data_IF_486865364628
#
_entry.id   IF_486865364628
#
_cell.length_a   1.000
_cell.length_b   1.000
_cell.length_c   1.000
_cell.angle_alpha   90.00
_cell.angle_beta   90.00
_cell.angle_gamma   90.00
#
_symmetry.space_group_name_H-M   'P 1'
#
loop_
_entity.id
_entity.type
_entity.pdbx_description
1 polymer ?
#
# COMPACT_ATOMS: atom_id res chain seq x y z
N UNK A 1 -63.34 -29.81 -15.65
CA UNK A 1 -63.01 -29.85 -14.89
C UNK A 1 -61.44 -29.70 -15.43
N UNK A 2 -60.79 -29.03 -15.04
CA UNK A 2 -59.30 -27.99 -15.76
C UNK A 2 -58.56 -28.02 -14.97
N UNK A 3 -57.62 -29.11 -14.70
CA UNK A 3 -56.38 -28.66 -13.67
C UNK A 3 -55.18 -28.50 -13.75
N UNK A 4 -55.23 -26.50 -13.31
CA UNK A 4 -54.03 -25.87 -13.36
C UNK A 4 -52.86 -26.29 -12.56
N UNK A 5 -51.57 -27.17 -13.17
CA UNK A 5 -50.14 -27.30 -12.83
C UNK A 5 -49.90 -25.78 -11.89
N UNK A 6 -49.44 -25.70 -11.07
CA UNK A 6 -48.89 -24.54 -10.55
C UNK A 6 -47.70 -25.04 -10.33
N UNK A 7 -46.25 -24.66 -11.43
CA UNK A 7 -44.54 -24.73 -11.89
C UNK A 7 -44.06 -23.76 -10.68
N UNK A 8 -43.82 -24.16 -9.22
CA UNK A 8 -42.98 -23.83 -8.57
C UNK A 8 -41.41 -23.12 -9.15
N UNK A 9 -41.06 -22.08 -9.26
CA UNK A 9 -40.10 -22.04 -9.94
C UNK A 9 -39.17 -21.05 -8.87
N UNK A 10 -38.02 -22.33 -8.34
CA UNK A 10 -37.44 -21.94 -6.93
C UNK A 10 -35.82 -21.56 -7.82
N UNK A 11 -36.12 -20.17 -7.08
CA UNK A 11 -34.86 -19.25 -7.62
C UNK A 11 -33.56 -19.98 -6.54
N UNK A 12 -32.45 -20.38 -7.23
CA UNK A 12 -31.36 -20.92 -6.37
C UNK A 12 -30.31 -19.26 -6.11
N UNK A 13 -30.29 -18.75 -5.42
CA UNK A 13 -29.25 -17.21 -4.87
C UNK A 13 -27.98 -18.02 -4.76
N UNK A 14 -26.89 -18.12 -5.56
CA UNK A 14 -25.47 -18.48 -5.36
C UNK A 14 -24.93 -16.75 -4.61
N UNK A 15 -25.07 -17.38 -3.31
CA UNK A 15 -24.36 -16.32 -2.65
C UNK A 15 -22.84 -17.11 -2.94
N UNK A 16 -21.89 -15.54 -4.15
CA UNK A 16 -21.01 -15.70 -4.43
C UNK A 16 -19.77 -15.56 -2.73
N UNK A 17 -19.58 -16.45 -2.24
CA UNK A 17 -18.33 -16.42 -1.31
C UNK A 17 -17.16 -16.18 -1.88
N UNK A 18 -16.95 -14.46 -1.15
CA UNK A 18 -15.47 -14.17 -1.57
C UNK A 18 -14.52 -14.80 -1.19
N UNK A 19 -14.02 -15.46 -1.36
CA UNK A 19 -12.77 -16.37 -0.41
C UNK A 19 -11.87 -15.19 -0.49
N UNK A 20 -11.69 -14.38 0.56
CA UNK A 20 -10.37 -13.34 1.32
C UNK A 20 -9.07 -14.31 1.27
N UNK A 21 -7.89 -14.02 0.02
CA UNK A 21 -6.54 -14.45 -0.06
C UNK A 21 -5.95 -14.83 1.07
N UNK A 22 -5.97 -15.75 1.98
CA UNK A 22 -5.17 -15.91 2.86
C UNK A 22 -4.01 -16.03 3.03
N UNK A 23 -3.13 -15.19 2.06
CA UNK A 23 -1.51 -15.01 2.19
C UNK A 23 -1.14 -14.13 0.76
N UNK A 24 0.19 -13.48 0.39
CA UNK A 24 0.37 -13.05 -0.63
C UNK A 24 -0.18 -13.58 -2.04
N UNK A 25 -1.00 -12.96 -2.80
CA UNK A 25 -1.15 -13.80 -3.75
C UNK A 25 -0.15 -14.81 -5.08
N UNK A 26 -0.74 -15.83 -5.64
CA UNK A 26 0.20 -16.85 -5.78
C UNK A 26 0.70 -16.02 -7.30
N UNK A 27 0.00 -15.09 -8.23
CA UNK A 27 0.59 -14.11 -9.45
C UNK A 27 1.58 -12.85 -8.78
N UNK A 28 1.69 -12.33 -7.19
CA UNK A 28 2.91 -11.80 -6.80
C UNK A 28 3.80 -12.12 -6.63
N UNK A 29 4.84 -12.13 -7.71
CA UNK A 29 6.06 -12.77 -8.00
C UNK A 29 7.14 -11.94 -7.31
N UNK A 30 7.14 -10.54 -7.35
CA UNK A 30 7.81 -9.74 -6.83
C UNK A 30 7.78 -9.30 -5.21
N UNK A 31 7.95 -9.02 -3.77
CA UNK A 31 8.12 -8.75 -2.49
C UNK A 31 8.59 -7.46 -1.92
N UNK A 32 7.90 -6.79 -1.78
CA UNK A 32 8.40 -5.89 -0.38
C UNK A 32 8.34 -5.85 1.07
N UNK A 33 9.25 -6.74 1.48
CA UNK A 33 9.42 -6.81 2.77
C UNK A 33 9.58 -5.71 4.10
N UNK A 34 8.71 -5.41 4.83
CA UNK A 34 8.85 -4.35 5.49
C UNK A 34 8.46 -5.15 7.10
N UNK A 35 10.05 -5.03 7.85
CA UNK A 35 9.80 -5.59 9.65
C UNK A 35 9.85 -4.35 10.43
N UNK A 36 9.07 -4.31 11.20
CA UNK A 36 9.18 -3.63 12.09
C UNK A 36 10.00 -4.23 13.99
N UNK A 37 10.32 -3.50 14.33
CA UNK A 37 11.01 -4.45 15.77
C UNK A 37 9.54 -5.47 16.48
N UNK A 38 8.44 -3.64 16.74
CA UNK A 38 7.53 -4.04 17.65
C UNK A 38 6.16 -3.10 17.22
N UNK A 39 5.07 -3.28 17.55
CA UNK A 39 3.76 -2.60 16.88
C UNK A 39 4.08 -0.86 16.88
N UNK A 40 4.85 -0.87 18.25
CA UNK A 40 4.71 0.97 18.38
C UNK A 40 6.34 1.18 17.50
N UNK A 41 6.99 0.24 17.03
CA UNK A 41 8.75 1.03 16.36
C UNK A 41 8.21 1.73 15.50
N UNK A 42 8.89 3.12 15.43
CA UNK A 42 9.05 3.73 14.11
C UNK A 42 10.12 3.58 13.20
N UNK A 43 10.68 2.82 13.10
CA UNK A 43 11.64 2.20 12.40
C UNK A 43 12.08 1.16 12.28
N UNK A 44 12.31 0.75 10.95
CA UNK A 44 12.46 -0.86 11.21
C UNK A 44 13.13 -1.26 9.38
N UNK A 45 12.77 -2.23 8.90
CA UNK A 45 13.68 -2.33 7.48
C UNK A 45 12.74 -3.04 6.37
N UNK A 46 12.91 -2.68 5.25
CA UNK A 46 12.43 -3.21 4.08
C UNK A 46 13.39 -3.81 3.16
N UNK A 47 13.27 -5.34 2.42
CA UNK A 47 14.05 -5.72 1.86
C UNK A 47 12.83 -6.46 0.29
N UNK A 48 13.53 -6.76 -0.59
CA UNK A 48 12.96 -6.75 -1.90
C UNK A 48 13.20 -8.62 -2.26
N UNK A 49 12.41 -8.85 -2.67
CA UNK A 49 12.35 -10.25 -2.58
C UNK A 49 11.59 -11.32 -3.89
N UNK A 50 12.20 -11.60 -4.54
CA UNK A 50 11.36 -11.84 -6.04
C UNK A 50 11.49 -13.74 -5.80
N UNK A 51 10.49 -14.12 -6.44
CA UNK A 51 10.34 -16.12 -7.03
C UNK A 51 9.53 -15.77 -8.46
N UNK A 52 10.02 -17.28 -8.80
CA UNK A 52 9.11 -17.38 -10.12
C UNK A 52 7.92 -17.81 -9.55
N UNK A 53 7.19 -18.23 -10.33
CA UNK A 53 5.75 -18.20 -10.22
C UNK A 53 5.63 -19.57 -9.87
N UNK A 54 4.83 -19.82 -8.70
CA UNK A 54 4.71 -21.11 -7.35
C UNK A 54 6.10 -21.40 -6.79
N UNK A 55 7.30 -20.78 -6.97
CA UNK A 55 8.79 -20.69 -6.66
C UNK A 55 9.10 -20.51 -4.99
N UNK A 56 9.93 -20.72 -4.58
CA UNK A 56 10.57 -20.00 -3.25
C UNK A 56 10.99 -18.58 -3.81
N UNK A 57 10.99 -18.14 -2.51
CA UNK A 57 11.25 -16.59 -2.77
C UNK A 57 12.83 -16.22 -2.03
N UNK A 58 13.39 -15.50 -3.67
CA UNK A 58 15.15 -14.99 -3.22
C UNK A 58 15.05 -13.64 -2.60
N UNK A 59 16.28 -13.08 -1.98
CA UNK A 59 16.39 -11.86 -1.69
C UNK A 59 16.79 -11.21 -2.88
N UNK A 60 16.53 -9.98 -3.53
CA UNK A 60 17.29 -8.87 -4.30
C UNK A 60 18.03 -7.99 -4.15
N UNK A 61 17.01 -7.51 -2.86
CA UNK A 61 17.60 -5.81 -2.31
C UNK A 61 16.97 -5.48 -0.69
N UNK A 62 17.70 -4.41 -0.85
CA UNK A 62 18.31 -4.34 1.11
C UNK A 62 19.43 -5.20 1.65
N UNK A 63 18.73 -4.87 2.95
CA UNK A 63 18.46 -3.83 3.95
C UNK A 63 17.83 -2.85 3.39
N UNK A 64 17.15 -1.90 3.66
CA UNK A 64 17.08 -0.43 3.55
C UNK A 64 16.19 -0.02 5.20
N UNK A 65 17.39 0.73 5.78
CA UNK A 65 16.95 1.18 6.93
C UNK A 65 15.71 2.39 6.63
N UNK A 66 14.01 1.95 7.05
CA UNK A 66 13.21 3.13 7.22
C UNK A 66 12.85 3.37 8.14
N UNK A 67 11.59 4.52 7.94
CA UNK A 67 10.93 4.98 8.94
C UNK A 67 9.17 5.36 8.97
N UNK A 68 8.43 4.58 9.72
CA UNK A 68 7.32 4.49 9.77
C UNK A 68 5.99 5.27 10.59
N UNK A 69 5.27 5.50 10.85
CA UNK A 69 4.51 6.17 11.39
C UNK A 69 5.17 6.51 13.02
N UNK A 70 4.82 7.64 13.59
CA UNK A 70 5.45 8.18 14.91
C UNK A 70 4.80 7.34 15.78
N UNK A 71 3.88 6.98 15.41
CA UNK A 71 2.80 5.74 16.55
C UNK A 71 3.11 4.26 16.72
N UNK A 72 4.05 3.92 15.81
CA UNK A 72 4.65 3.04 14.94
C UNK A 72 3.06 1.81 13.61
N UNK A 73 2.61 0.79 13.92
CA UNK A 73 1.45 0.49 13.06
C UNK A 73 0.26 -0.29 13.52
N UNK A 74 -0.20 -0.07 13.00
CA UNK A 74 -2.00 -0.86 13.33
C UNK A 74 -2.37 -1.59 11.96
N UNK A 75 -3.38 -2.38 12.23
CA UNK A 75 -3.79 -3.10 11.19
C UNK A 75 -4.46 -2.63 9.79
N UNK A 76 -3.88 -2.56 9.21
CA UNK A 76 -4.70 -1.73 8.12
C UNK A 76 -5.98 -2.51 6.84
N UNK A 77 -6.28 -1.89 5.78
CA UNK A 77 -6.83 -2.63 4.54
C UNK A 77 -6.55 -2.57 3.65
N UNK A 78 -6.26 -4.23 2.91
CA UNK A 78 -5.64 -4.25 2.06
C UNK A 78 -5.91 -5.68 1.52
N UNK A 79 -4.77 -6.32 1.11
CA UNK A 79 -5.35 -7.59 0.30
C UNK A 79 -5.33 -8.64 1.85
N UNK A 80 -4.39 -8.80 2.55
CA UNK A 80 -4.79 -9.59 3.99
C UNK A 80 -4.52 -8.50 5.01
N UNK A 81 -4.68 -8.62 6.22
CA UNK A 81 -4.63 -8.29 6.95
C UNK A 81 -6.04 -7.50 8.27
N UNK A 82 -7.17 -7.13 7.40
CA UNK A 82 -8.60 -6.61 7.25
C UNK A 82 -9.08 -7.26 9.14
N UNK A 83 -9.19 -8.13 8.61
CA UNK A 83 -9.31 -9.37 10.10
C UNK A 83 -9.03 -9.40 10.70
N UNK A 84 -7.48 -9.39 10.43
CA UNK A 84 -6.76 -9.86 12.32
C UNK A 84 -7.30 -9.30 13.50
N UNK A 85 -7.12 -9.68 14.33
CA UNK A 85 -7.39 -9.01 15.75
C UNK A 85 -6.47 -7.42 16.09
N UNK A 86 -6.71 -6.51 16.86
CA UNK A 86 -6.25 -5.67 17.30
C UNK A 86 -6.54 -4.18 16.57
N UNK A 87 -5.40 -3.26 17.14
CA UNK A 87 -5.54 -2.12 16.54
C UNK A 87 -6.19 -1.67 15.12
N UNK A 88 -7.08 -0.74 14.94
CA UNK A 88 -7.35 -0.92 12.99
C UNK A 88 -6.38 0.50 12.85
N UNK A 89 -6.33 0.68 11.52
CA UNK A 89 -5.71 1.95 11.12
C UNK A 89 -6.69 3.32 11.04
N UNK A 90 -6.94 4.37 11.23
CA UNK A 90 -7.28 5.48 11.29
C UNK A 90 -6.80 6.27 10.70
N UNK A 91 -7.59 7.38 10.15
CA UNK A 91 -7.20 8.59 9.78
C UNK A 91 -6.17 9.32 10.55
N UNK A 92 -5.42 10.19 10.60
CA UNK A 92 -4.59 10.80 11.20
C UNK A 92 -3.53 10.43 12.78
N UNK A 93 -3.92 8.86 12.70
CA UNK A 93 -3.60 7.82 13.73
C UNK A 93 -2.09 7.67 14.34
N UNK A 94 -1.44 8.71 13.29
CA UNK A 94 0.04 8.43 12.96
C UNK A 94 0.98 7.35 12.71
N UNK A 95 -0.15 6.00 12.14
CA UNK A 95 0.43 4.75 12.65
C UNK A 95 0.74 4.14 10.82
N UNK A 96 1.53 3.38 10.35
CA UNK A 96 1.39 3.22 9.01
C UNK A 96 0.67 1.53 9.40
N UNK A 97 0.55 1.66 7.96
CA UNK A 97 -0.83 -0.13 7.77
C UNK A 97 -0.20 -1.03 8.20
N UNK A 98 -0.50 -1.66 9.08
CA UNK A 98 -0.04 -3.14 8.49
C UNK A 98 -0.88 -4.48 8.09
N UNK A 99 0.00 -5.16 6.98
CA UNK A 99 -0.99 -6.65 6.21
C UNK A 99 0.26 -6.28 5.10
N UNK A 100 -0.81 -6.68 3.86
CA UNK A 100 -0.76 -7.02 2.72
C UNK A 100 -0.90 -6.16 2.06
N UNK A 101 -0.52 -5.39 1.20
CA UNK A 101 -1.20 -4.13 0.19
C UNK A 101 -0.72 -4.62 -1.27
N UNK A 102 -1.46 -4.38 -2.32
CA UNK A 102 -0.68 -4.20 -3.73
C UNK A 102 0.24 -2.71 -3.81
N UNK A 103 1.19 -2.65 -4.74
CA UNK A 103 1.68 -1.51 -4.75
C UNK A 103 0.68 -1.34 -6.24
N UNK A 104 0.12 0.27 -5.88
CA UNK A 104 0.26 0.94 -7.30
C UNK A 104 1.09 1.38 -8.42
N UNK A 105 0.78 3.56 -8.51
CA UNK A 105 1.63 3.88 -9.38
C UNK A 105 2.32 4.59 -8.81
N UNK A 106 3.68 4.75 -9.48
CA UNK A 106 4.99 5.36 -8.98
C UNK A 106 4.46 7.03 -9.73
N UNK A 107 4.47 8.07 -8.58
CA UNK A 107 4.19 9.53 -9.15
C UNK A 107 5.69 10.11 -8.59
N UNK A 108 6.09 10.94 -9.87
CA UNK A 108 7.44 12.18 -9.49
C UNK A 108 7.74 13.63 -9.96
N UNK A 109 7.69 14.28 -9.70
CA UNK A 109 8.48 15.43 -10.10
C UNK A 109 9.19 15.66 -11.41
N UNK A 110 9.98 14.62 -11.82
CA UNK A 110 10.66 14.69 -12.63
C UNK A 110 9.66 13.57 -14.41
N UNK A 111 9.86 14.50 -15.42
CA UNK A 111 9.29 14.16 -16.57
C UNK A 111 9.01 12.98 -16.70
N UNK A 112 10.01 11.92 -16.09
CA UNK A 112 10.63 10.72 -16.23
C UNK A 112 11.22 9.42 -15.02
N UNK A 113 10.50 8.40 -15.04
CA UNK A 113 11.35 7.45 -13.88
C UNK A 113 13.05 7.64 -13.95
N UNK A 114 13.46 7.29 -12.84
CA UNK A 114 15.08 7.35 -12.90
C UNK A 114 15.39 6.40 -13.92
N UNK A 115 16.37 6.55 -14.00
CA UNK A 115 17.20 6.00 -15.28
C UNK A 115 16.82 3.86 -14.73
N UNK A 116 16.83 3.03 -15.71
CA UNK A 116 16.29 1.40 -15.65
C UNK A 116 14.87 1.59 -14.96
N UNK A 117 14.19 2.24 -14.72
CA UNK A 117 12.35 2.00 -13.93
C UNK A 117 11.81 1.56 -15.43
N UNK A 118 10.85 0.30 -14.58
CA UNK A 118 10.36 0.11 -15.65
C UNK A 118 9.09 -0.63 -14.91
N UNK A 119 8.05 0.93 -14.72
CA UNK A 119 6.70 0.70 -13.75
C UNK A 119 5.82 2.02 -14.21
N UNK A 120 4.73 1.45 -14.02
CA UNK A 120 3.72 2.65 -14.33
C UNK A 120 3.91 3.88 -13.34
N UNK A 121 4.13 4.95 -13.97
CA UNK A 121 4.36 6.42 -14.04
C UNK A 121 3.76 7.59 -14.09
N UNK A 122 3.25 8.67 -13.02
CA UNK A 122 2.54 9.71 -13.77
C UNK A 122 3.44 10.72 -12.67
N UNK A 123 4.03 11.67 -13.91
CA UNK A 123 4.27 13.08 -13.15
C UNK A 123 3.49 13.97 -12.78
N UNK A 124 3.84 14.84 -11.56
CA UNK A 124 2.83 15.13 -10.57
C UNK A 124 2.88 16.26 -11.09
N UNK A 125 1.96 17.43 -11.34
CA UNK A 125 2.07 18.70 -11.82
C UNK A 125 1.71 19.35 -10.43
N UNK A 126 0.89 20.48 -10.52
CA UNK A 126 0.11 21.51 -9.82
C UNK A 126 -0.89 21.23 -9.55
N UNK A 127 -1.39 20.78 -10.69
CA UNK A 127 -2.92 20.08 -10.78
C UNK A 127 -3.34 18.96 -9.89
N UNK A 128 -2.53 17.73 -9.68
CA UNK A 128 -2.31 16.77 -8.80
C UNK A 128 -2.55 16.90 -7.56
N UNK A 129 -3.61 15.97 -7.00
CA UNK A 129 -3.83 16.32 -5.66
C UNK A 129 -4.43 15.22 -5.25
N UNK A 130 -3.63 14.39 -3.98
CA UNK A 130 -4.70 13.00 -3.57
C UNK A 130 -5.23 13.18 -2.19
N UNK A 131 -6.57 13.10 -2.32
CA UNK A 131 -7.54 13.44 -1.16
C UNK A 131 -7.44 12.98 -0.18
N UNK A 132 -7.52 13.44 1.09
CA UNK A 132 -7.14 12.94 2.40
C UNK A 132 -8.54 13.39 3.43
N UNK A 133 -9.81 14.25 2.58
CA UNK A 133 -10.89 14.67 3.38
C UNK A 133 -11.95 13.26 3.46
N UNK A 134 -12.46 12.65 4.79
CA UNK A 134 -12.95 11.80 4.51
C UNK A 134 -14.30 12.00 4.05
N UNK A 135 -14.48 13.40 4.07
CA UNK A 135 -16.38 13.69 3.35
C UNK A 135 -16.38 13.96 1.93
N UNK A 136 -15.06 13.84 1.33
CA UNK A 136 -15.17 14.16 0.17
C UNK A 136 -15.41 12.85 -0.39
N UNK A 137 -15.86 12.88 -1.86
CA UNK A 137 -16.46 11.90 -2.79
C UNK A 137 -15.05 10.90 -3.21
N UNK A 138 -13.60 11.78 -3.55
CA UNK A 138 -12.73 11.43 -3.96
C UNK A 138 -11.51 10.68 -2.85
N UNK A 139 -12.11 10.68 -1.76
CA UNK A 139 -11.30 10.23 -0.56
C UNK A 139 -10.59 9.32 -0.86
N UNK A 140 -9.01 9.34 -0.75
CA UNK A 140 -8.10 8.20 -0.51
C UNK A 140 -7.72 7.66 -2.03
N UNK A 141 -7.97 8.96 -3.08
CA UNK A 141 -8.07 9.42 -4.59
C UNK A 141 -6.96 9.82 -4.86
N UNK A 142 -6.23 9.42 -6.17
CA UNK A 142 -6.09 10.55 -6.90
C UNK A 142 -6.34 11.37 -7.55
N UNK A 143 -6.43 12.68 -8.11
CA UNK A 143 -7.21 13.16 -8.65
C UNK A 143 -6.68 14.43 -9.54
N UNK A 144 -6.67 15.05 -11.06
CA UNK A 144 -6.15 15.99 -11.62
C UNK A 144 -7.46 16.92 -11.62
N UNK A 145 -7.07 18.35 -10.76
CA UNK A 145 -8.04 18.94 -10.76
C UNK A 145 -7.82 20.38 -11.96
N UNK A 146 -8.87 21.10 -12.13
CA UNK A 146 -9.44 22.18 -12.95
C UNK A 146 -8.70 23.35 -12.08
N UNK A 147 -7.82 24.01 -12.45
CA UNK A 147 -7.08 24.70 -11.52
C UNK A 147 -8.13 26.16 -12.14
N UNK A 148 -8.84 26.23 -12.61
CA UNK A 148 -9.72 27.15 -13.07
C UNK A 148 -11.02 27.09 -11.94
N UNK A 149 -10.99 25.63 -11.49
CA UNK A 149 -12.26 25.41 -10.47
C UNK A 149 -11.73 24.50 -9.40
N UNK A 150 -10.73 24.74 -8.82
CA UNK A 150 -10.34 24.02 -7.52
C UNK A 150 -11.13 23.52 -6.66
N UNK A 151 -11.25 22.09 -5.96
CA UNK A 151 -11.91 21.51 -4.63
C UNK A 151 -11.58 22.46 -3.55
N UNK A 152 -12.59 22.55 -2.83
CA UNK A 152 -12.25 22.91 -0.93
C UNK A 152 -10.88 22.39 -0.71
N UNK A 153 -10.11 22.94 -0.10
CA UNK A 153 -9.17 22.27 0.93
C UNK A 153 -7.96 22.04 -0.40
N UNK A 154 -7.62 22.42 -1.71
CA UNK A 154 -6.96 21.43 -2.61
C UNK A 154 -5.68 22.09 -2.05
N UNK A 155 -5.41 23.01 -1.68
CA UNK A 155 -3.70 23.54 -1.40
C UNK A 155 -3.58 22.69 -0.67
N UNK A 156 -4.14 22.00 0.31
CA UNK A 156 -3.66 20.95 1.73
C UNK A 156 -3.44 19.65 1.15
N UNK A 157 -4.28 19.00 0.02
CA UNK A 157 -3.94 18.00 -0.68
C UNK A 157 -2.94 17.92 -2.18
N UNK A 158 -2.30 18.77 -2.35
CA UNK A 158 -1.47 18.58 -3.65
C UNK A 158 -0.19 17.73 -3.19
N UNK A 159 -0.14 17.10 -4.45
CA UNK A 159 0.62 16.11 -4.43
C UNK A 159 2.10 16.57 -4.80
N UNK A 160 2.11 17.39 -5.49
CA UNK A 160 3.10 18.71 -5.85
C UNK A 160 3.56 20.02 -4.90
N UNK A 161 4.27 19.51 -4.22
CA UNK A 161 4.91 20.68 -3.19
C UNK A 161 6.19 21.32 -2.99
N UNK A 162 6.88 22.14 -2.72
CA UNK A 162 8.51 22.37 -2.26
C UNK A 162 9.01 21.22 -1.54
N UNK A 163 8.12 20.21 -1.17
CA UNK A 163 8.84 19.23 0.04
C UNK A 163 9.46 18.02 -0.80
N UNK A 164 10.98 18.25 -0.91
CA UNK A 164 11.68 17.11 -1.89
C UNK A 164 11.14 15.80 -1.17
N UNK A 165 10.68 15.41 -0.36
CA UNK A 165 10.10 14.15 0.39
C UNK A 165 9.10 13.49 -0.77
N UNK A 166 8.23 14.21 -1.23
CA UNK A 166 7.40 14.20 -2.05
C UNK A 166 8.04 14.30 -3.81
N UNK A 167 9.23 14.14 -3.78
CA UNK A 167 9.65 14.20 -5.50
C UNK A 167 9.78 12.70 -6.07
N UNK A 168 9.87 11.44 -5.17
CA UNK A 168 9.37 10.04 -5.76
C UNK A 168 8.19 9.74 -4.61
N UNK A 169 6.98 9.23 -4.98
CA UNK A 169 6.40 8.65 -4.26
C UNK A 169 5.69 7.64 -5.11
N UNK A 170 5.46 5.85 -4.29
CA UNK A 170 4.97 4.49 -4.52
C UNK A 170 3.82 4.47 -3.94
N UNK A 171 2.97 4.44 -4.31
CA UNK A 171 1.32 4.16 -3.93
C UNK A 171 1.84 2.76 -3.43
N UNK A 172 1.00 2.87 -1.86
CA UNK A 172 0.80 1.86 -0.95
C UNK A 172 -0.62 1.61 -1.37
N UNK A 173 -1.27 0.23 -1.71
CA UNK A 173 -2.89 0.65 -1.92
C UNK A 173 -3.67 0.07 -0.92
N UNK A 174 -3.56 0.88 0.46
CA UNK A 174 -3.96 0.70 1.49
C UNK A 174 -5.38 1.29 1.26
N UNK A 175 -6.40 0.74 2.21
CA UNK A 175 -7.55 1.14 1.77
C UNK A 175 -8.22 1.90 0.61
N UNK A 176 -7.93 1.56 -0.58
CA UNK A 176 -7.64 1.84 -1.92
C UNK A 176 -9.22 1.56 -2.60
N UNK A 177 -9.97 0.05 -2.44
CA UNK A 177 -10.82 -0.27 -3.28
C UNK A 177 -11.85 -1.40 -2.77
N UNK A 178 -12.97 -0.46 -2.41
CA UNK A 178 -13.44 0.81 -2.29
C UNK A 178 -12.87 1.50 -1.09
N UNK A 179 -12.64 2.76 -0.92
CA UNK A 179 -12.08 3.19 0.40
C UNK A 179 -12.92 3.75 1.21
N UNK A 180 -12.86 3.48 1.83
CA UNK A 180 -13.52 3.41 3.39
C UNK A 180 -13.60 5.12 4.37
N UNK A 181 -14.42 6.23 4.54
CA UNK A 181 -13.91 7.07 4.84
C UNK A 181 -13.20 7.11 6.54
N UNK A 182 -12.06 7.42 6.68
CA UNK A 182 -11.53 7.34 8.26
C UNK A 182 -10.91 6.05 8.28
N UNK A 183 -10.88 5.59 7.40
CA UNK A 183 -9.49 3.96 7.33
C UNK A 183 -7.99 4.42 7.40
N UNK A 184 -7.96 5.79 6.88
CA UNK A 184 -6.49 6.34 6.56
C UNK A 184 -6.37 6.24 5.30
N UNK A 185 -5.70 7.13 4.79
CA UNK A 185 -5.64 7.48 3.21
C UNK A 185 -4.11 7.95 3.31
N UNK A 186 -3.84 8.29 1.65
CA UNK A 186 -2.04 8.80 1.19
C UNK A 186 -1.12 8.09 1.67
N UNK A 187 -0.94 6.65 1.48
CA UNK A 187 -0.60 5.72 2.16
C UNK A 187 0.87 5.47 1.13
N UNK A 188 1.84 5.94 0.48
CA UNK A 188 2.82 5.56 0.16
C UNK A 188 4.53 5.47 0.36
N UNK A 189 5.25 5.00 -0.35
CA UNK A 189 6.82 5.21 -0.22
C UNK A 189 7.23 6.50 -0.57
N UNK A 190 7.82 6.97 0.25
CA UNK A 190 8.77 8.90 0.38
C UNK A 190 10.14 8.72 0.66
N UNK A 191 10.94 9.50 0.39
CA UNK A 191 12.04 10.26 0.58
C UNK A 191 11.92 10.37 2.52
N UNK A 192 12.89 9.93 3.23
CA UNK A 192 12.63 10.41 4.16
C UNK A 192 13.36 11.94 4.49
N UNK A 193 12.60 12.50 5.18
CA UNK A 193 12.71 13.92 5.66
C UNK A 193 14.01 14.26 6.53
N UNK A 194 14.49 12.98 7.01
CA UNK A 194 15.61 13.46 8.04
C UNK A 194 15.56 11.85 9.11
N UNK A 195 17.05 11.54 9.12
CA UNK A 195 17.16 10.06 10.09
C UNK A 195 16.00 9.80 11.13
N UNK A 196 15.80 11.03 11.91
CA UNK A 196 14.72 10.91 13.17
C UNK A 196 13.84 11.53 12.97
N UNK A 197 12.64 11.40 11.47
CA UNK A 197 11.92 12.18 11.47
C UNK A 197 10.79 11.09 10.71
N UNK A 198 9.58 10.77 11.30
CA UNK A 198 8.97 9.44 11.43
C UNK A 198 7.83 10.17 11.19
N UNK A 199 7.12 9.26 10.10
CA UNK A 199 5.60 10.04 9.24
C UNK A 199 4.41 9.69 10.36
N UNK A 200 3.22 10.12 9.50
CA UNK A 200 1.84 10.18 9.71
C UNK A 200 1.07 9.08 9.33
N UNK A 201 1.76 7.84 8.78
CA UNK A 201 1.28 6.50 8.09
C UNK A 201 2.04 5.96 7.30
N UNK A 202 3.21 6.75 6.16
CA UNK A 202 3.57 6.10 4.77
C UNK A 202 5.01 5.49 6.19
N UNK A 203 5.84 4.99 4.58
CA UNK A 203 6.80 4.04 4.96
C UNK A 203 8.29 5.01 3.90
N UNK A 204 9.15 5.28 4.90
CA UNK A 204 10.35 6.31 4.49
C UNK A 204 11.62 5.82 4.43
N UNK A 205 12.14 6.21 3.05
CA UNK A 205 13.91 5.78 3.11
C UNK A 205 14.72 6.97 2.72
N UNK A 206 16.14 6.65 2.93
CA UNK A 206 16.86 7.59 2.10
C UNK A 206 16.37 7.46 0.52
N UNK A 207 16.92 8.71 -0.27
CA UNK A 207 16.49 8.76 -1.26
C UNK A 207 17.15 7.81 -2.61
N UNK A 208 18.07 7.21 -2.56
CA UNK A 208 19.08 6.34 -2.96
C UNK A 208 18.37 4.72 -2.73
N UNK A 209 17.85 4.66 -1.68
CA UNK A 209 17.13 3.23 -1.62
C UNK A 209 15.80 3.51 -2.25
N UNK A 210 15.14 4.90 -1.95
CA UNK A 210 14.21 4.59 -2.66
C UNK A 210 13.68 4.63 -4.42
N UNK A 211 15.03 5.23 -5.29
CA UNK A 211 15.18 5.13 -6.17
C UNK A 211 15.65 3.74 -6.65
N UNK A 212 16.56 3.02 -6.16
CA UNK A 212 17.17 1.53 -6.00
C UNK A 212 15.94 0.72 -6.03
N UNK A 213 14.45 0.96 -5.52
CA UNK A 213 13.00 0.06 -5.07
C UNK A 213 12.50 0.71 -6.46
N UNK A 214 12.15 1.40 -6.57
CA UNK A 214 11.53 1.72 -7.94
C UNK A 214 11.69 1.33 -9.21
N UNK A 215 13.80 0.97 -9.59
CA UNK A 215 13.68 0.81 -10.47
C UNK A 215 14.07 -0.57 -10.32
N UNK A 216 13.77 -1.48 -9.67
CA UNK A 216 13.74 -2.59 -9.10
C UNK A 216 12.40 -3.06 -9.78
N UNK A 217 10.64 -2.42 -9.64
CA UNK A 217 10.08 -2.87 -9.74
C UNK A 217 9.44 -3.14 -10.92
N UNK A 218 9.00 -3.88 -10.99
CA UNK A 218 7.93 -4.97 -12.39
C UNK A 218 6.80 -5.09 -12.52
N UNK A 219 6.14 -4.31 -13.53
CA UNK A 219 4.62 -4.42 -13.43
C UNK A 219 3.92 -5.59 -13.48
N UNK A 220 4.86 -6.42 -14.49
CA UNK A 220 4.53 -8.22 -14.75
C UNK A 220 4.40 -9.08 -13.90
N UNK A 221 5.36 -8.80 -12.78
CA UNK A 221 5.21 -9.33 -11.11
C UNK A 221 4.04 -9.15 -10.68
N UNK A 222 3.46 -8.48 -10.43
CA UNK A 222 2.39 -7.97 -9.63
C UNK A 222 3.11 -7.68 -8.19
N UNK A 223 3.89 -7.22 -7.95
CA UNK A 223 4.56 -5.97 -6.83
C UNK A 223 3.05 -6.19 -5.52
N UNK A 224 3.82 -6.81 -3.96
CA UNK A 224 2.85 -6.40 -3.08
C UNK A 224 4.22 -6.04 -2.03
N UNK A 225 3.36 -5.67 -1.01
CA UNK A 225 4.08 -4.88 0.17
C UNK A 225 3.62 -5.65 1.31
N UNK A 226 4.44 -6.05 2.30
CA UNK A 226 3.98 -6.71 3.24
C UNK A 226 4.82 -5.72 4.47
N UNK A 227 3.90 -5.45 5.41
CA UNK A 227 4.20 -4.72 6.79
C UNK A 227 3.69 -5.06 7.80
N UNK A 228 4.56 -5.64 8.59
CA UNK A 228 4.27 -6.71 9.88
C UNK A 228 5.29 -6.70 11.21
N UNK A 229 4.88 -6.48 12.46
CA UNK A 229 5.85 -6.45 13.13
C UNK A 229 6.72 -7.73 13.47
N UNK A 230 7.86 -8.40 14.03
CA UNK A 230 7.99 -9.32 14.00
C UNK A 230 7.89 -10.28 14.56
N UNK A 231 7.07 -9.97 15.68
CA UNK A 231 6.30 -10.90 16.23
C UNK A 231 4.71 -11.58 15.58
N UNK A 232 4.47 -10.93 14.47
CA UNK A 232 3.37 -11.09 13.72
C UNK A 232 3.64 -11.66 12.43
N UNK A 233 4.94 -11.33 12.23
CA UNK A 233 5.74 -12.13 10.92
C UNK A 233 6.07 -13.10 11.01
N UNK A 234 6.89 -13.78 11.71
CA UNK A 234 7.09 -15.23 12.79
C UNK A 234 6.05 -16.00 13.07
N UNK A 235 4.76 -15.00 13.32
CA UNK A 235 3.78 -16.23 13.52
C UNK A 235 2.91 -16.79 11.73
N UNK A 236 2.73 -15.32 10.89
CA UNK A 236 2.20 -15.58 9.70
C UNK A 236 3.04 -16.19 8.27
N UNK A 237 4.44 -16.26 8.25
CA UNK A 237 5.12 -15.99 7.42
C UNK A 237 4.80 -17.37 6.40
N UNK A 238 4.29 -18.21 7.22
CA UNK A 238 4.21 -19.63 6.41
C UNK A 238 3.06 -19.70 5.88
N UNK A 239 1.94 -19.35 6.38
CA UNK A 239 0.45 -19.09 6.40
C UNK A 239 0.19 -18.57 5.27
N UNK A 240 0.98 -17.01 5.23
CA UNK A 240 0.88 -15.84 4.56
C UNK A 240 1.75 -16.23 3.13
N UNK A 241 2.42 -17.19 2.97
CA UNK A 241 3.45 -17.51 1.78
C UNK A 241 4.37 -16.46 1.72
N UNK A 242 4.92 -16.01 2.74
CA UNK A 242 6.16 -15.19 2.92
C UNK A 242 7.42 -15.62 2.95
N UNK A 243 8.47 -15.01 2.58
CA UNK A 243 10.02 -15.33 3.09
C UNK A 243 10.21 -16.13 4.15
N UNK A 244 11.01 -16.65 4.47
CA UNK A 244 11.30 -17.44 6.05
C UNK A 244 12.01 -16.05 7.16
N UNK A 245 11.36 -16.01 7.81
CA UNK A 245 12.37 -14.85 8.64
C UNK A 245 13.78 -14.97 8.19
N UNK A 246 14.61 -13.75 8.18
CA UNK A 246 15.97 -13.62 7.95
C UNK A 246 16.72 -13.66 9.34
N UNK A 247 17.29 -14.63 9.64
CA UNK A 247 18.27 -14.50 10.97
C UNK A 247 19.17 -13.25 10.91
#
# INVERSE_FOLDING_TARGET
>A
MSIVRSLAIHCLSLIAVTAYAEGVPDDCTQLIVGIAPTWNSMRGEVRLFERPHGGEWAPVAGPFPVLFGKNGLAWGTGLVGQNEPGLRKKERDGRAPAGVFEIGQVFGYDAHLPPGGDYPYHQVTEADVWSDDPRSQNYNRHIVIDPKNPPDNYTREKMRSSDFAYQWLVEIRHNSDPPVPGAGSAIFFHIRRGVNRPTTGCTTMAKENLVKLITSLRAKRHPCYVLLPAVEYNKKWKSWNLPPPQR
#
